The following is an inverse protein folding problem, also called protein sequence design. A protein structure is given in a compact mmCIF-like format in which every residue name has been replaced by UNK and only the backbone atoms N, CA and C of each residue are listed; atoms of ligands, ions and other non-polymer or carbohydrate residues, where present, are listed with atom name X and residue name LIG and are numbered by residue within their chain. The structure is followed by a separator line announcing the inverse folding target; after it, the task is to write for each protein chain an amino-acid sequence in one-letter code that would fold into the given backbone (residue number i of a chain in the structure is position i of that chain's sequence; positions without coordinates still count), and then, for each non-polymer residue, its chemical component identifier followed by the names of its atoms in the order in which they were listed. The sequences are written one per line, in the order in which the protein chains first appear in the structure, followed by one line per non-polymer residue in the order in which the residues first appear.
data_IF_556321096323
#
_entry.id   IF_556321096323
#
_cell.length_a   1.000
_cell.length_b   1.000
_cell.length_c   1.000
_cell.angle_alpha   90.00
_cell.angle_beta   90.00
_cell.angle_gamma   90.00
#
_symmetry.space_group_name_H-M   'P 1'
#
loop_
_entity.id
_entity.type
_entity.pdbx_description
1 polymer ?
#
# COMPACT_ATOMS: atom_id res chain seq x y z
N UNK A 1 11.65 -3.02 -15.71
CA UNK A 1 11.19 -3.94 -14.09
C UNK A 1 10.03 -5.16 -14.60
N UNK A 2 9.09 -4.68 -15.44
CA UNK A 2 8.22 -5.48 -16.04
C UNK A 2 6.54 -5.02 -15.33
N UNK A 3 6.40 -3.67 -14.59
CA UNK A 3 5.34 -3.68 -13.83
C UNK A 3 4.58 -2.90 -14.66
N UNK A 4 3.62 -2.35 -14.33
CA UNK A 4 2.11 -2.76 -15.47
C UNK A 4 1.51 -0.79 -15.20
N UNK A 5 1.53 -0.95 -13.83
CA UNK A 5 0.78 0.80 -13.55
C UNK A 5 2.52 1.28 -12.41
N UNK A 6 2.29 2.81 -12.41
CA UNK A 6 3.02 3.65 -11.22
C UNK A 6 1.69 4.72 -10.59
N UNK A 7 1.50 4.87 -9.63
CA UNK A 7 1.15 5.42 -8.84
C UNK A 7 1.63 6.78 -8.55
N UNK A 8 1.52 7.87 -8.56
CA UNK A 8 1.84 8.99 -7.91
C UNK A 8 1.05 9.44 -6.70
N UNK A 9 2.11 9.87 -5.24
CA UNK A 9 1.59 10.49 -4.74
C UNK A 9 0.51 11.48 -5.12
N UNK A 10 0.15 12.37 -4.15
CA UNK A 10 -0.60 13.49 -4.50
C UNK A 10 0.30 14.63 -4.86
N UNK A 11 -0.58 15.35 -6.05
CA UNK A 11 0.19 16.51 -6.71
C UNK A 11 -0.86 17.69 -6.63
N UNK A 12 -2.09 17.96 -5.89
CA UNK A 12 -2.53 19.26 -5.51
C UNK A 12 -2.05 20.16 -5.56
N UNK A 13 -1.99 21.50 -5.16
CA UNK A 13 -1.79 23.05 -5.27
C UNK A 13 -1.44 22.63 -3.26
N UNK A 14 -0.56 22.79 -2.66
CA UNK A 14 -0.27 22.57 -1.14
C UNK A 14 0.45 24.36 -0.96
N UNK A 15 0.49 24.51 0.18
CA UNK A 15 1.85 25.57 0.75
C UNK A 15 2.99 25.51 0.79
N UNK A 16 4.27 26.13 0.38
CA UNK A 16 5.48 25.71 0.15
C UNK A 16 6.08 25.43 -1.20
N UNK A 17 7.14 24.62 -1.15
CA UNK A 17 7.62 23.76 -2.51
C UNK A 17 8.36 22.47 -2.02
N UNK A 18 7.61 21.98 -0.71
CA UNK A 18 8.47 20.87 -0.26
C UNK A 18 7.34 20.01 0.34
N UNK A 19 6.33 18.68 -0.14
CA UNK A 19 5.78 17.91 0.42
C UNK A 19 5.41 16.79 0.04
N UNK A 20 5.02 15.61 1.12
CA UNK A 20 4.56 14.37 0.39
C UNK A 20 3.17 14.65 -0.52
N UNK A 21 2.24 15.85 -0.07
CA UNK A 21 1.18 16.15 -1.03
C UNK A 21 -0.09 16.37 0.09
N UNK A 22 0.12 15.74 0.78
CA UNK A 22 -1.37 15.31 1.68
C UNK A 22 -1.87 16.67 2.28
N UNK A 23 -1.13 17.88 2.41
CA UNK A 23 -1.96 18.86 2.88
C UNK A 23 -2.50 19.72 2.02
N UNK A 24 -3.03 19.02 0.51
CA UNK A 24 -4.02 20.06 -0.45
C UNK A 24 -4.79 20.61 -0.41
N UNK A 25 -4.87 21.67 -0.95
CA UNK A 25 -6.00 22.95 -0.80
C UNK A 25 -6.52 23.25 -2.05
N UNK A 26 -6.18 23.13 -3.10
CA UNK A 26 -6.49 23.23 -4.41
C UNK A 26 -6.52 21.79 -5.35
N UNK A 27 -7.93 20.91 -4.98
CA UNK A 27 -7.70 19.69 -5.47
C UNK A 27 -8.39 19.42 -7.18
N UNK A 28 -8.13 20.99 -7.39
CA UNK A 28 -8.53 20.69 -9.13
C UNK A 28 -6.80 21.46 -10.17
N UNK A 29 -5.68 21.92 -9.17
CA UNK A 29 -4.75 22.08 -9.79
C UNK A 29 -3.48 21.39 -9.23
N UNK A 30 -2.50 21.10 -10.26
CA UNK A 30 -1.58 19.80 -10.02
C UNK A 30 -0.08 21.42 -9.46
N UNK A 31 0.73 21.15 -8.18
CA UNK A 31 1.38 22.07 -7.76
C UNK A 31 2.58 22.60 -8.64
N UNK A 32 2.45 23.84 -8.61
CA UNK A 32 3.82 24.55 -9.45
C UNK A 32 5.06 23.71 -9.56
N UNK A 33 5.65 23.64 -8.58
CA UNK A 33 6.82 23.18 -8.31
C UNK A 33 6.78 21.85 -8.75
N UNK A 34 5.77 20.82 -9.15
CA UNK A 34 6.21 19.74 -9.94
C UNK A 34 5.47 20.23 -11.65
N UNK A 35 5.86 20.88 -12.15
CA UNK A 35 5.51 21.83 -13.58
C UNK A 35 4.33 21.96 -13.92
N UNK A 36 3.64 22.10 -13.03
CA UNK A 36 2.14 22.61 -13.67
C UNK A 36 1.46 21.85 -14.28
N UNK A 37 0.58 22.03 -14.53
CA UNK A 37 -0.79 21.17 -15.67
C UNK A 37 0.29 20.89 -17.33
N UNK A 38 0.35 21.49 -17.57
CA UNK A 38 1.46 20.63 -18.79
C UNK A 38 2.49 19.67 -18.56
N UNK A 39 3.54 19.92 -17.22
CA UNK A 39 4.45 18.96 -17.08
C UNK A 39 3.82 17.16 -16.28
N UNK A 40 2.60 17.45 -15.93
CA UNK A 40 1.85 16.65 -15.53
C UNK A 40 1.47 15.55 -16.58
N UNK A 41 0.57 15.89 -17.56
CA UNK A 41 0.29 15.75 -19.16
C UNK A 41 1.20 15.29 -19.62
N UNK A 42 2.42 16.12 -19.71
CA UNK A 42 3.42 15.05 -20.28
C UNK A 42 4.05 13.56 -19.54
N UNK A 43 3.73 13.40 -17.97
CA UNK A 43 4.15 13.00 -17.63
C UNK A 43 3.45 11.45 -17.35
N UNK A 44 2.13 11.83 -17.85
CA UNK A 44 0.88 10.69 -18.18
C UNK A 44 1.04 10.45 -19.32
N UNK A 45 1.48 10.60 -20.35
CA UNK A 45 1.81 10.68 -21.93
C UNK A 45 2.82 9.75 -22.16
N UNK A 46 4.03 10.03 -21.32
CA UNK A 46 5.35 9.58 -21.71
C UNK A 46 5.44 8.36 -21.34
N UNK A 47 4.46 8.15 -19.77
CA UNK A 47 4.37 6.72 -18.92
C UNK A 47 3.23 5.73 -19.87
N UNK A 48 2.38 6.25 -20.38
CA UNK A 48 1.42 5.74 -21.81
C UNK A 48 2.04 4.85 -23.04
N UNK A 49 3.06 6.16 -23.56
CA UNK A 49 4.13 5.97 -24.84
C UNK A 49 5.17 4.69 -24.30
N UNK A 50 5.27 3.77 -23.30
CA UNK A 50 5.72 3.01 -22.55
C UNK A 50 4.82 2.07 -22.13
N UNK A 51 4.11 1.52 -22.30
CA UNK A 51 3.00 0.86 -21.76
C UNK A 51 2.36 0.64 -19.80
N UNK A 52 3.03 1.74 -19.64
CA UNK A 52 2.62 1.64 -18.05
C UNK A 52 1.20 2.90 -17.45
N UNK A 53 0.42 2.36 -17.08
CA UNK A 53 -0.88 2.81 -16.70
C UNK A 53 -0.55 3.82 -15.46
N UNK A 54 -1.22 5.02 -14.92
CA UNK A 54 -0.47 5.84 -14.42
C UNK A 54 -1.76 5.93 -13.17
N UNK A 55 -1.73 5.83 -11.89
CA UNK A 55 -2.64 6.07 -11.03
C UNK A 55 -2.36 7.60 -10.77
N UNK A 56 -3.39 8.09 -9.83
CA UNK A 56 -3.19 9.23 -8.63
C UNK A 56 -3.53 9.20 -7.43
N UNK A 57 -3.24 9.33 -6.53
CA UNK A 57 -3.10 9.49 -5.35
C UNK A 57 -3.82 10.62 -4.85
N UNK A 58 -5.53 10.64 -4.90
CA UNK A 58 -6.20 11.53 -4.23
C UNK A 58 -6.81 11.85 -2.66
N UNK A 59 -6.60 12.97 -1.97
CA UNK A 59 -7.05 13.45 -0.48
C UNK A 59 -8.51 14.15 -0.81
N UNK A 60 -9.23 13.13 -0.25
CA UNK A 60 -10.54 13.73 -0.30
C UNK A 60 -11.15 13.95 1.25
N UNK A 61 -10.76 13.04 2.51
CA UNK A 61 -11.56 12.95 3.59
C UNK A 61 -10.83 14.74 4.35
N UNK A 62 -10.02 15.30 3.60
CA UNK A 62 -9.37 16.80 4.27
C UNK A 62 -8.94 17.88 3.35
N UNK A 63 -8.44 18.83 4.06
CA UNK A 63 -8.06 19.73 2.99
C UNK A 63 -6.68 20.22 4.29
N UNK A 64 -5.49 20.80 3.80
CA UNK A 64 -4.51 21.21 3.68
C UNK A 64 -4.88 22.43 4.87
N UNK A 65 -4.10 22.85 6.40
CA UNK A 65 -4.33 24.02 6.78
C UNK A 65 -3.64 25.23 6.72
N UNK A 66 -2.82 25.24 5.49
CA UNK A 66 -2.57 26.51 5.02
C UNK A 66 -3.63 26.99 3.84
N UNK A 67 -3.62 27.97 2.92
CA UNK A 67 -4.65 28.25 2.29
C UNK A 67 -5.65 27.78 1.65
N UNK A 68 -6.59 27.12 2.45
CA UNK A 68 -7.73 26.88 2.55
C UNK A 68 -8.67 27.85 3.19
N UNK A 69 -9.77 28.48 1.96
CA UNK A 69 -10.61 29.56 2.28
C UNK A 69 -11.73 29.03 1.87
N UNK A 70 -11.91 27.88 1.40
CA UNK A 70 -13.09 27.27 0.63
C UNK A 70 -14.80 27.73 1.68
N UNK A 71 -14.52 27.09 3.11
CA UNK A 71 -15.39 27.51 4.04
C UNK A 71 -16.08 28.90 3.83
N UNK A 72 -15.27 30.37 3.43
CA UNK A 72 -15.65 31.17 2.97
C UNK A 72 -17.06 31.58 2.20
N UNK A 73 -16.57 30.65 0.98
CA UNK A 73 -17.52 30.45 -0.15
C UNK A 73 -18.76 29.59 -0.14
N UNK A 74 -18.90 28.70 0.38
CA UNK A 74 -20.03 27.38 1.06
C UNK A 74 -19.63 26.17 1.91
N UNK A 75 -20.22 25.58 2.17
CA UNK A 75 -20.56 24.52 3.20
C UNK A 75 -19.99 23.65 3.21
N UNK A 76 -18.55 23.73 3.02
CA UNK A 76 -17.25 22.71 2.41
C UNK A 76 -17.28 21.56 3.83
N UNK A 77 -16.96 22.00 4.38
CA UNK A 77 -16.58 21.70 6.36
C UNK A 77 -18.09 20.98 6.81
N UNK A 78 -17.93 20.50 8.04
CA UNK A 78 -19.10 20.24 8.93
C UNK A 78 -18.22 20.32 10.53
N UNK A 79 -18.78 20.37 11.35
CA UNK A 79 -18.25 20.88 12.97
C UNK A 79 -19.15 19.40 13.57
N UNK A 80 -19.90 18.74 13.04
CA UNK A 80 -20.86 17.34 13.46
C UNK A 80 -19.92 16.32 13.54
N UNK A 81 -18.77 16.60 12.64
CA UNK A 81 -18.00 15.64 12.87
C UNK A 81 -15.92 15.65 12.86
N UNK A 82 -15.42 15.14 14.08
CA UNK A 82 -14.10 15.46 14.22
C UNK A 82 -13.00 14.58 13.41
N UNK A 83 -12.65 14.41 12.61
CA UNK A 83 -10.92 13.80 12.15
C UNK A 83 -9.60 14.01 12.54
N UNK A 84 -8.58 13.45 12.74
CA UNK A 84 -7.74 13.52 12.82
C UNK A 84 -6.86 14.83 12.77
N UNK A 85 -7.47 15.70 11.33
CA UNK A 85 -7.20 16.42 10.22
C UNK A 85 -8.21 17.76 10.78
N UNK A 86 -8.75 18.18 11.75
CA UNK A 86 -9.96 19.06 12.29
C UNK A 86 -11.30 18.56 11.76
N UNK A 87 -11.83 19.56 11.16
CA UNK A 87 -13.34 19.35 10.84
C UNK A 87 -13.47 18.20 9.38
N UNK A 88 -14.54 17.59 9.36
CA UNK A 88 -14.85 16.67 8.68
C UNK A 88 -15.01 17.49 7.13
N UNK A 89 -15.08 17.09 6.30
CA UNK A 89 -15.51 17.26 5.30
C UNK A 89 -17.24 16.82 5.05
N UNK A 90 -17.89 18.02 4.43
CA UNK A 90 -19.48 17.91 4.51
C UNK A 90 -20.09 16.96 2.90
N UNK A 91 -20.05 15.65 3.91
CA UNK A 91 -20.71 15.05 2.66
C UNK A 91 -22.18 14.74 2.77
N UNK A 92 -22.82 14.71 4.22
CA UNK A 92 -24.16 15.00 4.68
C UNK A 92 -25.37 15.82 5.30
N UNK A 93 -24.75 16.74 5.48
CA UNK A 93 -25.50 17.57 5.70
C UNK A 93 -25.92 18.54 5.23
N UNK A 94 -26.73 20.01 5.31
CA UNK A 94 -27.24 20.87 4.78
C UNK A 94 -26.02 21.68 3.35
N UNK A 95 -26.46 21.05 1.99
CA UNK A 95 -25.25 21.99 0.64
C UNK A 95 -24.21 20.87 0.85
N UNK A 96 -24.83 19.54 1.50
CA UNK A 96 -23.51 18.36 0.60
C UNK A 96 -23.61 18.21 -0.62
N UNK A 97 -24.96 18.27 -1.27
CA UNK A 97 -24.84 17.76 -2.47
C UNK A 97 -23.90 18.43 -3.48
N UNK A 98 -23.86 19.71 -3.65
CA UNK A 98 -22.64 20.88 -4.50
C UNK A 98 -21.21 20.46 -3.50
N UNK A 99 -20.97 20.11 -2.59
CA UNK A 99 -19.75 19.32 -2.05
C UNK A 99 -19.12 18.42 -2.43
N UNK A 100 -20.36 17.28 -2.59
CA UNK A 100 -19.85 15.84 -3.24
C UNK A 100 -19.60 16.40 -4.82
N UNK A 101 -20.40 16.85 -5.54
CA UNK A 101 -20.28 17.34 -7.01
C UNK A 101 -18.79 17.76 -6.84
N UNK A 102 -18.44 19.01 -6.16
CA UNK A 102 -17.14 19.30 -5.85
C UNK A 102 -15.90 18.32 -6.22
N UNK A 103 -16.07 17.47 -4.86
CA UNK A 103 -15.23 16.57 -5.16
C UNK A 103 -15.35 14.90 -6.23
N UNK A 104 -16.74 15.22 -6.58
CA UNK A 104 -16.82 14.20 -7.85
C UNK A 104 -16.10 14.71 -9.40
N UNK A 105 -16.58 15.68 -9.56
CA UNK A 105 -16.14 16.50 -10.66
C UNK A 105 -14.63 16.92 -10.58
N UNK A 106 -13.44 16.86 -9.42
CA UNK A 106 -12.11 16.77 -9.70
C UNK A 106 -11.65 15.58 -10.13
N UNK A 107 -12.36 14.24 -9.20
CA UNK A 107 -12.06 13.12 -9.78
C UNK A 107 -11.97 12.88 -11.23
N UNK A 108 -13.17 13.52 -11.71
CA UNK A 108 -13.79 13.10 -13.27
C UNK A 108 -12.46 14.13 -14.25
N UNK A 109 -12.44 15.22 -13.51
CA UNK A 109 -11.06 16.12 -13.91
C UNK A 109 -9.85 15.21 -14.26
N UNK A 110 -9.36 14.72 -13.47
CA UNK A 110 -8.20 13.73 -13.20
C UNK A 110 -8.31 12.80 -14.03
N UNK A 111 -9.18 12.15 -14.16
CA UNK A 111 -9.18 10.90 -15.09
C UNK A 111 -9.47 11.04 -16.30
N UNK A 112 -10.47 12.00 -16.72
CA UNK A 112 -10.86 12.40 -18.04
C UNK A 112 -9.75 13.32 -18.78
N UNK A 113 -9.39 14.30 -18.12
CA UNK A 113 -8.56 15.68 -18.88
C UNK A 113 -7.05 15.65 -18.44
N UNK A 114 -6.32 15.12 -17.66
CA UNK A 114 -5.23 14.29 -17.61
C UNK A 114 -5.20 13.31 -17.56
N UNK A 115 -6.11 11.91 -18.09
CA UNK A 115 -5.98 10.93 -18.55
C UNK A 115 -5.08 10.23 -17.49
N UNK A 116 -5.19 9.81 -16.40
CA UNK A 116 -4.64 9.43 -15.04
C UNK A 116 -5.80 7.70 -15.66
N UNK A 117 -5.50 6.76 -15.35
CA UNK A 117 -6.15 5.37 -15.45
C UNK A 117 -6.89 5.03 -14.57
N UNK A 118 -6.00 5.72 -12.91
CA UNK A 118 -7.16 5.20 -11.93
C UNK A 118 -6.63 6.38 -10.74
N UNK A 119 -7.81 6.58 -9.92
CA UNK A 119 -7.45 7.14 -8.36
C UNK A 119 -6.98 6.19 -7.37
N UNK A 120 -5.92 6.66 -6.65
CA UNK A 120 -6.12 5.77 -4.97
C UNK A 120 -6.57 7.09 -4.00
N UNK A 121 -7.43 6.55 -3.21
CA UNK A 121 -8.74 7.43 -2.48
C UNK A 121 -7.78 6.87 -1.23
N UNK A 122 -7.01 8.40 -0.40
CA UNK A 122 -6.95 8.61 0.99
C UNK A 122 -7.53 8.48 1.93
N UNK A 123 -7.10 7.53 2.45
CA UNK A 123 -7.63 7.60 4.14
C UNK A 123 -9.84 7.44 4.35
N UNK A 124 -9.93 6.82 3.36
CA UNK A 124 -11.39 6.49 3.14
C UNK A 124 -12.54 6.48 4.41
N UNK A 125 -11.54 6.11 5.08
CA UNK A 125 -12.38 5.67 6.67
C UNK A 125 -13.07 6.77 7.12
N UNK A 126 -11.87 8.04 6.83
CA UNK A 126 -12.61 9.23 7.73
C UNK A 126 -12.91 10.45 6.45
N UNK A 127 -13.84 9.64 5.59
CA UNK A 127 -14.75 10.08 4.67
C UNK A 127 -16.60 9.70 5.61
N UNK A 128 -16.71 10.46 6.57
CA UNK A 128 -17.73 10.21 7.27
C UNK A 128 -18.85 10.11 6.40
N UNK A 129 -20.44 10.03 6.32
CA UNK A 129 -21.23 10.03 5.09
C UNK A 129 -21.95 8.80 5.77
N UNK A 130 -23.68 9.58 6.65
CA UNK A 130 -24.42 8.29 6.91
C UNK A 130 -25.82 9.02 6.15
N UNK A 131 -25.33 9.44 4.67
CA UNK A 131 -26.49 9.05 3.32
C UNK A 131 -26.49 7.62 3.11
N UNK A 132 -28.10 7.67 2.65
CA UNK A 132 -28.54 6.47 1.75
C UNK A 132 -27.90 5.93 0.77
N UNK A 133 -26.85 7.14 -0.10
CA UNK A 133 -25.99 6.47 -1.09
C UNK A 133 -24.70 7.34 -0.67
N UNK A 134 -24.23 6.26 0.09
CA UNK A 134 -22.96 7.11 0.70
C UNK A 134 -21.53 7.78 -0.97
N UNK A 135 -20.91 8.54 -0.31
CA UNK A 135 -20.26 9.51 -1.34
C UNK A 135 -18.83 8.60 -2.04
N UNK A 136 -18.81 7.50 -1.63
CA UNK A 136 -17.47 6.40 -2.02
C UNK A 136 -18.97 5.47 -3.11
N UNK A 137 -19.83 5.33 -2.96
CA UNK A 137 -20.42 4.78 -3.78
C UNK A 137 -21.21 5.85 -4.98
N UNK A 138 -21.26 6.88 -4.59
CA UNK A 138 -22.04 7.53 -6.12
C UNK A 138 -20.41 8.27 -6.56
N UNK A 139 -19.38 8.78 -6.38
CA UNK A 139 -18.22 8.82 -6.72
C UNK A 139 -17.56 7.39 -7.96
N UNK A 140 -17.66 5.59 -7.76
CA UNK A 140 -18.08 5.06 -8.27
C UNK A 140 -18.69 4.87 -9.09
N UNK A 141 -20.08 5.42 -9.11
CA UNK A 141 -21.13 5.38 -10.21
C UNK A 141 -20.63 6.42 -11.41
N UNK A 142 -20.25 7.21 -11.12
CA UNK A 142 -20.11 8.59 -11.90
C UNK A 142 -18.19 7.77 -12.25
N UNK A 143 -17.88 7.59 -11.73
CA UNK A 143 -16.17 7.32 -12.36
C UNK A 143 -16.53 5.52 -13.30
N UNK A 144 -17.60 4.94 -13.51
CA UNK A 144 -18.31 4.02 -14.31
C UNK A 144 -18.51 4.45 -15.46
N UNK A 145 -19.54 5.65 -15.26
CA UNK A 145 -20.48 6.13 -16.77
C UNK A 145 -19.03 7.05 -17.07
N UNK A 146 -17.89 7.55 -16.63
CA UNK A 146 -17.28 8.02 -17.80
C UNK A 146 -16.01 6.73 -18.41
N UNK A 147 -15.92 5.56 -18.02
CA UNK A 147 -14.97 4.41 -17.92
C UNK A 147 -15.90 4.42 -19.57
N UNK A 148 -17.43 4.21 -19.30
CA UNK A 148 -18.31 4.02 -20.78
C UNK A 148 -18.35 5.10 -21.67
N UNK A 149 -18.11 5.91 -21.19
CA UNK A 149 -17.78 7.42 -22.28
C UNK A 149 -16.76 7.28 -22.82
N UNK A 150 -15.13 6.83 -22.24
CA UNK A 150 -13.81 7.55 -22.61
C UNK A 150 -13.34 5.73 -23.65
N UNK A 151 -14.18 4.53 -23.38
CA UNK A 151 -13.95 3.14 -24.15
C UNK A 151 -12.81 2.86 -23.39
N UNK A 152 -12.39 3.04 -22.08
CA UNK A 152 -11.34 2.83 -21.39
C UNK A 152 -11.24 1.96 -19.85
N UNK A 153 -10.52 1.28 -19.02
CA UNK A 153 -10.74 0.91 -18.20
C UNK A 153 -10.47 2.30 -17.25
N UNK A 154 -11.21 2.43 -15.60
CA UNK A 154 -10.31 3.23 -14.99
C UNK A 154 -11.04 2.40 -13.39
N UNK A 155 -9.28 2.87 -12.91
CA UNK A 155 -9.75 2.24 -11.61
C UNK A 155 -10.20 3.16 -10.36
N UNK A 156 -10.81 2.60 -9.23
CA UNK A 156 -10.63 3.29 -8.12
C UNK A 156 -9.69 2.25 -6.96
N UNK A 157 -9.27 2.77 -5.89
CA UNK A 157 -8.54 1.76 -4.88
C UNK A 157 -8.38 2.31 -3.91
N UNK A 158 -9.13 2.21 -3.09
CA UNK A 158 -9.53 2.46 -1.35
C UNK A 158 -8.07 2.56 -0.67
N UNK A 159 -7.79 3.52 0.20
CA UNK A 159 -6.65 2.86 1.69
C UNK A 159 -8.21 2.79 2.80
N UNK A 160 -8.10 2.03 3.53
CA UNK A 160 -8.28 1.78 4.58
C UNK A 160 -8.51 1.29 5.43
N UNK A 161 -8.00 1.06 7.06
CA UNK A 161 -7.75 0.44 7.95
C UNK A 161 -8.82 -0.39 8.66
N UNK A 162 -10.11 0.16 8.25
CA UNK A 162 -11.48 -0.55 8.82
C UNK A 162 -11.57 -2.07 8.46
N UNK A 163 -11.22 -2.28 7.41
CA UNK A 163 -11.59 -3.97 7.26
C UNK A 163 -13.19 -4.10 7.18
N UNK A 164 -13.48 -3.45 6.12
CA UNK A 164 -14.67 -3.26 5.75
C UNK A 164 -15.37 -3.43 4.37
N UNK A 165 -15.63 -4.93 4.17
CA UNK A 165 -15.77 -5.25 2.95
C UNK A 165 -16.70 -4.69 1.56
N UNK A 166 -17.80 -3.52 2.51
CA UNK A 166 -18.45 -2.44 1.75
C UNK A 166 -17.97 -1.70 0.85
N UNK A 167 -16.73 -1.47 1.19
CA UNK A 167 -15.54 -1.00 0.10
C UNK A 167 -15.14 -0.95 -1.17
N UNK A 168 -15.30 -2.80 -1.53
CA UNK A 168 -15.10 -3.46 -2.06
C UNK A 168 -16.09 -4.24 -2.96
N UNK A 169 -17.32 -4.43 -1.87
CA UNK A 169 -18.32 -5.26 -2.85
C UNK A 169 -19.22 -4.38 -3.48
N UNK A 170 -19.59 -5.12 -4.98
CA UNK A 170 -20.42 -4.53 -5.91
C UNK A 170 -21.66 -3.45 -5.19
N UNK A 171 -22.11 -2.53 -5.79
CA UNK A 171 -23.23 -1.64 -5.50
C UNK A 171 -24.28 -2.59 -5.33
N UNK A 172 -24.50 -3.34 -6.45
CA UNK A 172 -26.26 -4.76 -6.22
C UNK A 172 -26.51 -5.30 -5.09
N UNK A 173 -24.74 -5.34 -4.75
CA UNK A 173 -24.56 -6.15 -3.18
C UNK A 173 -24.88 -5.53 -2.28
N UNK A 174 -24.70 -4.24 -1.70
CA UNK A 174 -25.11 -2.87 -0.74
C UNK A 174 -24.10 -2.77 -0.92
N UNK A 175 -22.43 -2.66 -1.56
CA UNK A 175 -20.99 -1.84 -1.59
C UNK A 175 -20.84 -0.79 -1.58
N UNK A 176 -19.65 0.02 -1.76
CA UNK A 176 -19.23 1.09 -2.68
C UNK A 176 -18.87 0.73 -4.09
N UNK A 177 -18.64 -0.07 -4.38
CA UNK A 177 -18.14 -0.46 -5.65
C UNK A 177 -16.69 0.37 -6.26
N UNK A 178 -16.14 0.09 -4.94
CA UNK A 178 -14.70 0.60 -5.43
C UNK A 178 -13.61 -0.65 -5.61
N UNK A 179 -12.83 -0.54 -6.93
CA UNK A 179 -12.27 -2.32 -7.63
C UNK A 179 -11.24 -2.48 -6.30
N UNK A 180 -10.48 -2.51 -6.11
CA UNK A 180 -9.36 -2.49 -4.73
C UNK A 180 -9.03 -2.03 -3.44
N UNK A 181 -8.75 -2.48 -2.31
CA UNK A 181 -8.60 -1.75 -1.45
C UNK A 181 -7.27 -2.37 -0.66
N UNK A 182 -6.24 -1.45 -0.18
CA UNK A 182 -4.47 -1.62 0.27
C UNK A 182 -5.39 -2.61 1.22
N UNK A 183 -4.14 -3.90 1.44
CA UNK A 183 -4.14 -4.16 2.45
C UNK A 183 -3.84 -4.49 3.81
N UNK A 184 -3.72 -3.76 4.57
CA UNK A 184 -2.75 -3.25 5.57
C UNK A 184 -2.72 -4.85 6.99
N UNK A 185 -3.44 -5.51 7.20
CA UNK A 185 -3.63 -6.45 7.79
C UNK A 185 -2.56 -7.70 7.40
N UNK A 186 -2.16 -7.47 5.56
CA UNK A 186 -1.34 -8.61 5.50
C UNK A 186 -0.26 -7.93 5.24
N UNK A 187 -0.10 -6.62 4.78
CA UNK A 187 1.50 -5.80 5.61
C UNK A 187 1.83 -6.12 6.87
N UNK A 188 1.11 -6.10 7.82
CA UNK A 188 0.94 -6.05 9.60
C UNK A 188 1.55 -7.18 9.89
N UNK A 189 0.89 -8.43 9.43
CA UNK A 189 1.12 -10.05 9.42
C UNK A 189 2.44 -10.10 8.64
N UNK A 190 3.37 -9.66 7.90
CA UNK A 190 4.07 -10.32 6.56
C UNK A 190 5.25 -9.49 7.33
N UNK A 191 5.25 -7.85 7.69
CA UNK A 191 6.04 -7.35 8.68
C UNK A 191 6.60 -7.91 9.61
N UNK A 192 5.55 -8.04 10.74
CA UNK A 192 6.20 -8.80 12.04
C UNK A 192 6.30 -9.95 11.82
N UNK A 193 6.23 -11.47 11.07
CA UNK A 193 6.66 -12.00 11.13
C UNK A 193 8.28 -11.98 10.82
N UNK A 194 8.61 -11.21 9.96
CA UNK A 194 9.88 -11.06 8.98
C UNK A 194 11.05 -10.47 9.74
N UNK A 195 10.02 -8.96 10.56
CA UNK A 195 11.03 -8.36 11.62
C UNK A 195 11.10 -8.80 13.07
N UNK A 196 10.20 -9.46 13.74
CA UNK A 196 10.14 -9.47 14.84
C UNK A 196 9.54 -7.85 15.69
N UNK A 197 9.06 -7.21 15.13
CA UNK A 197 8.64 -5.92 15.42
C UNK A 197 7.26 -6.42 15.94
N UNK A 198 6.45 -6.00 17.20
CA UNK A 198 5.61 -6.11 17.67
C UNK A 198 4.89 -4.54 18.75
N UNK A 199 5.75 -3.62 18.30
CA UNK A 199 4.72 -2.42 18.57
C UNK A 199 3.90 -1.77 18.23
N UNK A 200 3.26 -0.97 18.25
CA UNK A 200 2.18 -0.19 18.05
C UNK A 200 0.66 -1.08 17.61
N UNK A 201 0.88 -0.33 16.23
CA UNK A 201 -0.30 -1.57 15.57
C UNK A 201 0.33 -2.91 15.17
N UNK A 202 1.23 -3.01 14.75
CA UNK A 202 1.60 -4.19 14.98
C UNK A 202 2.17 -5.28 16.11
N UNK A 203 1.27 -5.16 17.63
CA UNK A 203 0.97 -5.84 18.35
C UNK A 203 0.49 -6.96 18.29
N UNK A 204 -0.63 -7.07 18.08
CA UNK A 204 -1.64 -8.02 17.72
C UNK A 204 -1.33 -8.96 16.48
N UNK A 205 -0.10 -8.85 15.59
CA UNK A 205 0.44 -9.81 14.37
C UNK A 205 2.12 -10.06 15.08
N UNK A 206 2.12 -10.78 13.83
CA UNK A 206 3.48 -11.83 14.17
C UNK A 206 3.42 -13.41 14.13
N UNK A 207 2.74 -14.01 14.58
CA UNK A 207 2.15 -15.57 14.05
C UNK A 207 2.02 -15.87 13.06
N UNK A 208 2.95 -16.58 12.23
CA UNK A 208 2.88 -17.28 11.06
C UNK A 208 1.30 -17.76 11.04
N UNK A 209 0.24 -18.05 12.04
CA UNK A 209 -0.88 -18.22 11.95
C UNK A 209 -1.35 -17.35 11.03
N UNK A 210 -1.29 -15.73 11.54
CA UNK A 210 -1.89 -14.91 11.39
C UNK A 210 -1.55 -14.32 9.66
N UNK A 211 -0.45 -14.71 9.25
CA UNK A 211 -0.08 -14.37 7.72
C UNK A 211 -0.93 -15.29 6.86
N UNK A 212 -0.97 -16.74 7.53
CA UNK A 212 -1.62 -18.17 6.74
C UNK A 212 -3.04 -17.17 6.58
N UNK A 213 -4.07 -16.55 6.98
CA UNK A 213 -4.79 -16.34 7.88
C UNK A 213 -4.80 -15.21 6.42
N UNK A 214 -4.28 -14.11 6.44
CA UNK A 214 -3.91 -12.96 5.77
C UNK A 214 -3.95 -13.59 4.01
N UNK A 215 -2.46 -14.34 3.96
CA UNK A 215 -2.80 -15.19 2.61
C UNK A 215 -3.74 -15.37 2.01
N UNK A 216 -4.61 -16.15 2.82
CA UNK A 216 -5.62 -16.96 2.63
C UNK A 216 -7.24 -15.95 2.19
N UNK A 217 -6.80 -15.02 3.01
CA UNK A 217 -8.59 -13.99 2.95
C UNK A 217 -8.28 -12.89 3.13
N UNK A 218 -7.00 -12.34 2.33
CA UNK A 218 -6.12 -11.12 2.74
C UNK A 218 -6.58 -10.38 3.94
N UNK A 219 -7.45 -10.56 5.16
CA UNK A 219 -7.41 -9.45 6.77
C UNK A 219 -7.04 -10.56 7.58
N UNK A 220 -6.81 -10.19 8.60
CA UNK A 220 -6.81 -10.86 10.08
C UNK A 220 -7.80 -10.49 10.81
N UNK A 221 -8.20 -9.53 11.24
CA UNK A 221 -9.39 -8.49 11.59
C UNK A 221 -10.33 -8.67 10.56
N UNK A 222 -11.08 -10.15 11.12
CA UNK A 222 -12.68 -10.38 10.34
C UNK A 222 -13.72 -10.58 11.46
N UNK A 223 -13.43 -9.46 12.20
CA UNK A 223 -14.61 -9.62 13.42
C UNK A 223 -14.22 -9.60 14.97
N UNK A 224 -12.75 -10.46 14.66
CA UNK A 224 -12.05 -10.70 15.85
C UNK A 224 -11.58 -9.62 16.97
N UNK A 225 -11.66 -9.90 18.40
CA UNK A 225 -11.07 -8.76 19.59
C UNK A 225 -9.46 -8.06 18.59
N UNK A 226 -9.11 -7.43 18.86
CA UNK A 226 -7.83 -6.47 18.85
C UNK A 226 -7.88 -6.22 20.54
N UNK A 227 -6.34 -6.34 21.10
CA UNK A 227 -5.64 -6.15 21.75
C UNK A 227 -5.27 -4.59 21.68
N UNK A 228 -5.27 -4.54 20.98
CA UNK A 228 -4.48 -2.83 20.34
C UNK A 228 -5.24 -2.04 20.46
N UNK A 229 -6.35 -2.52 19.37
CA UNK A 229 -7.59 -1.29 19.29
C UNK A 229 -8.98 -1.26 20.77
N UNK A 230 -8.84 -2.20 21.86
CA UNK A 230 -9.41 -2.48 22.46
C UNK A 230 -10.99 -3.03 22.41
N UNK A 231 -11.26 -3.58 20.89
CA UNK A 231 -12.39 -3.74 20.93
C UNK A 231 -12.42 -4.54 19.63
N UNK A 232 -13.75 -5.16 19.32
CA UNK A 232 -13.37 -6.03 17.96
C UNK A 232 -13.58 -5.07 16.41
N UNK A 233 -12.82 -5.75 15.86
CA UNK A 233 -12.63 -4.88 13.96
C UNK A 233 -12.60 -5.94 13.53
N UNK A 234 -12.78 -5.18 11.72
CA UNK A 234 -13.08 -5.71 11.08
C UNK A 234 -14.21 -6.40 10.20
N UNK A 235 -14.65 -6.95 9.46
CA UNK A 235 -15.71 -7.54 8.88
C UNK A 235 -15.08 -8.90 8.02
N UNK A 236 -16.11 -9.60 7.82
CA UNK A 236 -15.59 -11.05 6.59
C UNK A 236 -15.30 -10.44 5.52
N UNK A 237 -14.25 -11.12 4.84
CA UNK A 237 -14.30 -10.69 3.35
C UNK A 237 -14.83 -11.62 2.63
N UNK A 238 -15.80 -12.85 2.95
CA UNK A 238 -16.43 -13.81 2.52
C UNK A 238 -17.08 -13.27 1.14
N UNK A 239 -16.82 -13.92 -0.05
CA UNK A 239 -17.23 -13.66 -1.34
C UNK A 239 -16.52 -12.72 -1.97
N UNK A 240 -15.39 -12.12 -1.39
CA UNK A 240 -14.39 -11.25 -2.67
C UNK A 240 -13.39 -11.73 -3.11
N UNK A 241 -12.70 -11.59 -4.14
CA UNK A 241 -11.51 -12.05 -4.84
C UNK A 241 -10.29 -11.15 -4.06
N UNK A 242 -9.00 -12.27 -4.33
CA UNK A 242 -7.86 -11.28 -4.01
C UNK A 242 -7.37 -10.56 -4.81
N UNK A 243 -8.06 -9.80 -6.03
CA UNK A 243 -7.77 -9.19 -7.23
C UNK A 243 -8.55 -7.57 -6.24
N UNK A 244 -9.47 -7.69 -5.12
CA UNK A 244 -10.13 -6.78 -4.39
C UNK A 244 -8.96 -6.07 -3.38
N UNK A 245 -7.55 -6.77 -3.64
CA UNK A 245 -6.59 -5.85 -2.33
C UNK A 245 -5.69 -6.10 -3.33
N UNK A 246 -4.72 -5.47 -2.42
CA UNK A 246 -3.09 -4.77 -2.82
C UNK A 246 -2.89 -5.39 -1.65
N UNK A 247 -1.46 -6.13 -1.82
CA UNK A 247 -0.23 -6.63 -0.98
C UNK A 247 0.64 -6.58 -0.94
N UNK A 248 1.28 -5.59 0.02
CA UNK A 248 2.76 -4.94 -0.18
C UNK A 248 3.47 -5.12 1.00
N UNK A 249 4.68 -4.72 1.09
CA UNK A 249 5.55 -5.20 2.21
C UNK A 249 5.88 -3.59 3.43
N UNK A 250 5.92 -3.00 2.52
CA UNK A 250 6.07 -1.24 3.12
C UNK A 250 5.19 -0.17 1.59
N UNK A 251 4.59 1.16 2.45
CA UNK A 251 4.70 2.15 1.68
C UNK A 251 5.31 3.15 2.28
N UNK A 252 4.91 4.71 1.46
CA UNK A 252 5.45 5.64 2.31
C UNK A 252 4.72 5.95 3.83
N UNK A 253 3.59 5.33 3.74
CA UNK A 253 3.51 5.75 5.67
C UNK A 253 4.19 4.76 6.53
N UNK A 254 4.43 3.49 6.10
CA UNK A 254 4.69 2.33 7.19
C UNK A 254 5.94 2.71 7.18
N UNK A 255 7.35 4.00 6.11
CA UNK A 255 8.55 3.94 5.94
C UNK A 255 8.52 5.33 7.08
N UNK A 256 7.67 6.31 6.33
CA UNK A 256 7.74 7.79 6.73
C UNK A 256 7.16 7.98 8.22
N UNK A 257 5.93 6.74 8.80
CA UNK A 257 6.00 7.05 10.51
C UNK A 257 7.16 6.48 11.18
N UNK A 258 7.89 6.08 10.35
CA UNK A 258 9.23 5.51 11.73
C UNK A 258 10.34 6.82 11.57
N UNK A 259 10.74 6.93 12.97
CA UNK A 259 11.60 8.30 13.37
C UNK A 259 12.66 8.18 12.28
N UNK A 260 13.60 6.92 11.51
CA UNK A 260 14.38 7.78 10.93
C UNK A 260 13.91 7.30 9.51
N UNK A 261 13.13 7.20 9.05
CA UNK A 261 12.45 6.64 7.97
C UNK A 261 13.33 5.40 7.08
N UNK A 262 13.15 4.13 7.91
CA UNK A 262 13.85 3.08 7.59
C UNK A 262 13.10 2.46 6.89
N UNK A 263 13.79 2.19 5.68
CA UNK A 263 12.95 1.09 4.70
C UNK A 263 12.63 -0.11 5.58
N UNK A 264 12.23 -1.37 4.90
CA UNK A 264 12.64 -3.06 5.20
C UNK A 264 13.38 -3.18 4.71
N UNK A 265 14.69 -2.72 3.93
CA UNK A 265 15.96 -3.10 3.75
C UNK A 265 16.94 -2.94 5.18
N UNK A 266 16.47 -1.58 5.76
CA UNK A 266 17.21 -1.54 7.05
C UNK A 266 16.81 -2.51 7.96
N UNK A 267 15.64 -3.18 8.04
CA UNK A 267 15.01 -3.85 9.17
C UNK A 267 15.18 -5.35 8.97
N UNK A 268 15.74 -6.00 7.70
CA UNK A 268 15.71 -7.55 7.46
C UNK A 268 16.97 -7.45 6.63
N UNK A 269 17.06 -8.64 7.00
CA UNK A 269 18.03 -9.31 5.94
C UNK A 269 17.91 -9.47 4.93
N UNK A 270 18.63 -9.98 3.63
CA UNK A 270 18.71 -10.20 2.15
C UNK A 270 17.35 -11.00 1.84
N UNK A 271 18.38 -11.85 2.59
CA UNK A 271 16.90 -13.16 2.51
C UNK A 271 15.49 -12.95 3.21
N UNK A 272 15.23 -12.37 3.83
CA UNK A 272 14.14 -11.76 4.53
C UNK A 272 13.42 -11.16 3.85
N UNK A 273 14.07 -10.22 2.74
CA UNK A 273 13.40 -9.70 1.84
C UNK A 273 13.05 -10.11 0.64
N UNK A 274 13.78 -11.03 -0.01
CA UNK A 274 13.45 -12.13 -0.96
C UNK A 274 12.37 -13.04 -0.88
N UNK A 275 12.09 -13.21 0.51
CA UNK A 275 10.72 -14.26 0.74
C UNK A 275 9.83 -13.26 1.00
N UNK A 276 10.21 -11.89 1.87
CA UNK A 276 8.76 -10.57 1.53
C UNK A 276 8.46 -10.48 0.04
N UNK A 277 9.27 -10.40 -0.72
CA UNK A 277 8.87 -10.73 -1.99
C UNK A 277 8.16 -11.49 -2.92
N UNK A 278 8.55 -13.05 -2.73
CA UNK A 278 8.51 -13.88 -3.08
C UNK A 278 6.66 -14.06 -2.51
N UNK A 279 6.54 -13.90 -1.21
CA UNK A 279 5.22 -14.33 -1.20
C UNK A 279 4.10 -12.97 -1.14
N UNK A 280 4.75 -11.81 -1.64
CA UNK A 280 4.09 -10.57 -2.58
C UNK A 280 3.43 -11.24 -3.86
N UNK A 281 4.73 -11.43 -4.93
CA UNK A 281 3.98 -11.61 -5.77
C UNK A 281 3.60 -13.07 -6.50
N UNK A 282 3.53 -13.96 -5.43
CA UNK A 282 2.87 -15.30 -5.47
C UNK A 282 1.55 -15.15 -4.79
N UNK A 283 1.23 -14.00 -3.93
CA UNK A 283 0.08 -14.07 -3.13
C UNK A 283 -1.30 -14.20 -4.04
N UNK A 284 -2.43 -13.89 -3.87
CA UNK A 284 -3.59 -13.59 -4.63
C UNK A 284 -3.63 -12.28 -4.80
N UNK A 285 -2.95 -11.70 -4.25
CA UNK A 285 -3.40 -9.96 -4.34
C UNK A 285 -2.76 -9.46 -5.67
N UNK A 286 -2.96 -8.20 -5.65
CA UNK A 286 -2.21 -7.39 -6.63
C UNK A 286 -1.26 -6.69 -6.02
N UNK A 287 0.20 -7.29 -6.79
CA UNK A 287 1.08 -6.71 -6.10
C UNK A 287 1.57 -4.99 -5.99
N UNK A 288 2.00 -4.50 -5.07
CA UNK A 288 2.61 -3.25 -4.85
C UNK A 288 3.47 -3.19 -4.50
N UNK A 289 4.77 -2.43 -4.87
CA UNK A 289 6.12 -1.96 -4.25
C UNK A 289 6.34 -0.57 -3.94
N UNK A 290 6.79 -0.39 -3.03
CA UNK A 290 6.98 1.04 -2.50
C UNK A 290 8.72 1.47 -3.38
N UNK A 291 8.51 2.67 -4.42
CA UNK A 291 9.91 3.09 -4.89
C UNK A 291 11.23 2.75 -4.11
N UNK A 292 12.20 2.20 -4.91
CA UNK A 292 13.43 1.45 -4.03
C UNK A 292 13.37 0.10 -3.77
N UNK A 293 12.18 -0.52 -3.42
CA UNK A 293 12.01 -1.70 -3.01
C UNK A 293 12.48 -2.68 -3.46
N UNK A 294 12.24 -2.31 -4.83
CA UNK A 294 12.72 -3.54 -5.94
C UNK A 294 14.46 -4.07 -5.92
N UNK A 295 15.29 -2.79 -5.18
CA UNK A 295 16.57 -2.97 -5.26
C UNK A 295 16.97 -3.29 -3.79
N UNK A 296 16.50 -3.21 -2.88
CA UNK A 296 16.35 -2.39 -1.25
C UNK A 296 17.61 -1.48 -1.27
N UNK A 297 16.73 0.02 -0.97
CA UNK A 297 17.51 1.06 -1.13
C UNK A 297 18.19 1.42 -0.05
N UNK A 298 19.30 2.24 -0.10
CA UNK A 298 20.43 2.10 1.18
C UNK A 298 19.29 3.96 2.42
N UNK A 299 18.86 4.45 1.19
CA UNK A 299 17.84 5.73 1.60
C UNK A 299 16.82 5.66 2.79
N UNK A 300 16.67 6.11 3.15
CA UNK A 300 15.42 6.41 3.81
C UNK A 300 14.39 6.75 3.45
N UNK A 301 12.96 7.04 3.77
CA UNK A 301 11.71 8.03 3.14
C UNK A 301 11.28 8.55 4.57
N UNK A 302 11.84 9.15 4.34
CA UNK A 302 11.36 10.55 6.02
C UNK A 302 10.02 11.17 5.58
N UNK A 303 9.22 11.44 6.58
CA UNK A 303 7.81 12.48 6.53
C UNK A 303 8.82 14.08 6.16
N UNK A 304 8.48 14.57 4.91
CA UNK A 304 8.85 15.91 5.42
C UNK A 304 7.77 16.54 4.40
N UNK A 305 7.87 18.35 4.91
CA UNK A 305 7.19 18.98 4.51
C UNK A 305 8.30 20.89 4.71
N UNK A 306 7.58 21.53 3.65
CA UNK A 306 7.88 23.03 3.50
C UNK A 306 7.41 23.88 3.78
N UNK A 307 6.38 24.07 5.25
CA UNK A 307 5.77 25.19 5.71
C UNK A 307 6.00 26.35 5.68
N UNK A 308 5.66 27.19 5.03
CA UNK A 308 5.69 28.65 5.04
C UNK A 308 5.33 29.44 6.06
N UNK A 309 4.19 29.38 7.18
CA UNK A 309 4.16 29.71 8.56
C UNK A 309 4.84 28.87 9.39
N UNK A 310 5.75 29.82 10.37
CA UNK A 310 6.34 29.51 10.73
C UNK A 310 5.97 28.90 12.45
N UNK A 311 4.33 29.15 12.57
CA UNK A 311 3.84 28.30 14.01
C UNK A 311 3.20 27.37 13.16
N UNK A 312 3.34 26.87 12.30
CA UNK A 312 2.47 25.99 11.51
C UNK A 312 4.02 24.14 11.41
N UNK A 313 5.01 25.26 10.55
CA UNK A 313 5.91 24.38 10.93
C UNK A 313 7.15 24.02 12.11
N UNK A 314 6.62 25.10 12.85
CA UNK A 314 7.11 24.67 14.62
C UNK A 314 6.13 23.71 14.81
N UNK A 315 5.06 23.73 15.10
CA UNK A 315 3.98 22.54 15.29
C UNK A 315 4.36 20.87 15.12
N UNK A 316 4.04 21.20 13.47
CA UNK A 316 4.31 19.95 12.90
C UNK A 316 5.80 18.93 13.26
N UNK A 317 6.81 20.36 13.20
CA UNK A 317 7.94 19.16 14.04
C UNK A 317 8.43 18.91 15.49
N UNK A 318 7.33 19.88 16.40
CA UNK A 318 6.93 19.39 17.85
C UNK A 318 6.19 18.56 17.86
N UNK A 319 4.79 18.27 17.08
CA UNK A 319 4.17 17.24 17.02
C UNK A 319 4.55 16.01 16.85
N UNK A 320 5.57 15.64 15.39
CA UNK A 320 6.17 14.39 15.29
C UNK A 320 7.56 14.09 16.47
N UNK A 321 7.90 14.83 16.93
CA UNK A 321 8.94 14.47 18.34
C UNK A 321 7.96 14.02 19.24
N UNK A 322 7.16 14.33 19.39
CA UNK A 322 5.83 14.04 20.90
C UNK A 322 5.32 12.37 20.47
N UNK A 323 5.09 12.38 18.71
CA UNK A 323 4.63 10.81 18.49
C UNK A 323 5.21 9.91 18.90
N UNK A 324 6.52 10.42 18.35
CA UNK A 324 7.70 9.11 18.36
C UNK A 324 8.05 9.56 19.40
N UNK A 325 8.33 9.99 20.63
CA UNK A 325 8.36 9.84 22.29
C UNK A 325 7.29 8.59 22.51
N UNK A 326 6.30 8.76 22.34
CA UNK A 326 5.50 7.83 22.82
C UNK A 326 6.04 6.10 22.51
N UNK A 327 6.54 5.80 21.44
CA UNK A 327 7.44 4.70 20.57
C UNK A 327 8.47 4.29 21.43
N UNK A 328 9.19 5.20 22.54
CA UNK A 328 10.09 5.45 23.44
C UNK A 328 11.51 5.69 22.42
N UNK A 329 11.48 5.89 21.15
CA UNK A 329 12.80 6.97 20.98
C UNK A 329 12.55 7.99 21.22
N UNK A 330 14.65 8.36 20.94
CA UNK A 330 14.87 10.19 21.61
C UNK A 330 14.54 10.74 20.95
N UNK A 331 13.47 11.81 21.17
CA UNK A 331 13.54 13.46 20.48
C UNK A 331 14.47 14.26 19.33
N UNK A 332 16.06 13.66 20.26
CA UNK A 332 16.46 14.71 19.06
C UNK A 332 17.16 13.73 18.31
N UNK A 333 16.82 12.21 17.91
CA UNK A 333 16.98 11.32 16.75
C UNK A 333 15.99 11.66 15.81
N UNK A 334 15.12 12.65 15.92
CA UNK A 334 14.34 12.70 14.46
C UNK A 334 13.93 13.66 14.13
N UNK A 335 14.59 13.70 13.13
CA UNK A 335 14.98 14.75 11.91
C UNK A 335 13.95 15.71 12.04
N UNK A 336 14.06 17.22 11.71
CA UNK A 336 13.18 18.33 10.93
C UNK A 336 12.36 17.94 10.08
N UNK A 337 11.12 17.51 9.75
CA UNK A 337 10.16 17.50 8.46
C UNK A 337 10.53 18.60 7.78
N UNK A 338 10.84 19.90 8.50
CA UNK A 338 10.85 21.30 7.59
C UNK A 338 12.29 21.60 7.46
N UNK A 339 13.30 20.46 7.58
CA UNK A 339 15.07 20.74 7.13
C UNK A 339 14.82 20.44 6.00
N UNK A 340 15.38 20.96 4.73
CA UNK A 340 15.89 20.84 3.33
C UNK A 340 16.56 19.36 3.27
N UNK A 341 17.67 19.00 3.94
CA UNK A 341 18.22 17.79 4.47
C UNK A 341 17.48 16.10 4.44
N UNK A 342 16.19 16.61 5.40
CA UNK A 342 15.32 15.49 5.12
C UNK A 342 15.05 15.10 4.17
N UNK A 343 14.25 16.17 3.53
CA UNK A 343 14.09 15.57 1.61
C UNK A 343 15.19 15.14 1.03
N UNK A 344 16.41 15.86 0.82
CA UNK A 344 17.75 15.75 0.54
C UNK A 344 17.62 13.92 0.44
N UNK A 345 17.81 13.74 1.81
CA UNK A 345 18.14 12.55 2.03
C UNK A 345 17.59 11.39 1.92
N UNK A 346 16.29 11.82 1.75
CA UNK A 346 15.02 11.07 1.43
C UNK A 346 15.20 10.53 -0.49
N UNK A 347 15.92 11.34 -1.43
CA UNK A 347 16.27 10.73 -2.64
C UNK A 347 16.63 9.55 -2.86
N UNK A 348 16.77 8.96 -3.80
CA UNK A 348 16.50 7.44 -4.15
C UNK A 348 18.32 7.69 -4.80
N UNK A 349 19.42 6.65 -4.68
CA UNK A 349 20.61 6.57 -5.25
C UNK A 349 20.44 5.72 -6.15
N UNK A 350 20.26 6.16 -7.74
CA UNK A 350 20.61 4.94 -8.40
C UNK A 350 21.73 4.42 -8.91
N UNK A 351 22.81 5.17 -8.46
CA UNK A 351 24.33 4.52 -8.75
C UNK A 351 24.22 3.04 -7.84
N UNK A 352 23.23 2.77 -6.81
CA UNK A 352 23.91 1.58 -5.96
C UNK A 352 23.14 0.25 -7.07
N UNK A 353 22.33 0.73 -8.13
CA UNK A 353 21.93 -0.18 -8.78
C UNK A 353 22.79 -2.05 -9.26
N UNK A 354 23.55 -0.87 -9.65
CA UNK A 354 24.92 -2.34 -9.70
C UNK A 354 25.57 -2.97 -9.41
N UNK A 355 25.75 -2.67 -7.84
CA UNK A 355 25.98 -3.06 -7.03
C UNK A 355 25.13 -4.49 -6.09
N UNK A 356 26.17 -4.91 -5.06
CA UNK A 356 25.60 -6.25 -4.46
C UNK A 356 25.57 -5.39 -3.28
N UNK A 357 24.42 -5.52 -2.12
CA UNK A 357 23.32 -6.73 -2.47
C UNK A 357 22.41 -6.22 -3.29
N UNK A 358 22.23 -4.67 -3.86
CA UNK A 358 20.99 -4.58 -4.49
C UNK A 358 20.89 -5.19 -6.50
N UNK A 359 21.67 -5.06 -6.67
CA UNK A 359 21.61 -5.63 -7.65
C UNK A 359 20.78 -6.92 -7.95
N UNK A 360 20.95 -8.25 -6.89
CA UNK A 360 20.53 -9.15 -6.69
C UNK A 360 19.28 -9.22 -6.19
N UNK A 361 18.91 -8.11 -5.28
CA UNK A 361 17.05 -8.16 -4.97
C UNK A 361 16.17 -7.56 -6.74
N UNK A 362 17.25 -6.20 -7.11
CA UNK A 362 16.69 -6.37 -8.25
C UNK A 362 16.10 -7.41 -9.09
N UNK A 363 17.30 -7.98 -9.67
CA UNK A 363 17.37 -9.29 -10.19
C UNK A 363 16.25 -10.43 -9.65
N UNK A 364 16.33 -10.39 -8.45
CA UNK A 364 15.14 -11.17 -7.55
C UNK A 364 13.82 -10.85 -7.93
N UNK A 365 13.47 -9.24 -8.01
CA UNK A 365 11.86 -8.68 -8.30
C UNK A 365 11.80 -9.22 -10.06
N UNK A 366 12.75 -8.71 -10.42
CA UNK A 366 12.48 -8.65 -12.25
C UNK A 366 12.24 -10.72 -12.69
N UNK A 367 12.63 -11.26 -11.73
CA UNK A 367 12.68 -12.77 -11.77
C UNK A 367 10.97 -12.93 -11.68
N UNK A 368 10.69 -12.39 -10.30
CA UNK A 368 9.19 -12.67 -10.02
C UNK A 368 8.09 -12.04 -10.62
N UNK A 369 8.41 -11.24 -11.07
CA UNK A 369 7.34 -10.32 -11.59
C UNK A 369 6.96 -10.90 -12.88
N UNK A 370 8.35 -11.35 -13.98
CA UNK A 370 8.49 -12.15 -14.86
C UNK A 370 7.95 -13.34 -14.90
N UNK A 371 8.20 -14.36 -13.74
CA UNK A 371 7.65 -15.94 -12.90
C UNK A 371 5.63 -15.24 -12.86
N UNK A 372 5.56 -14.32 -12.76
CA UNK A 372 3.90 -14.30 -11.84
C UNK A 372 3.48 -13.53 -13.71
N UNK A 373 3.74 -12.85 -14.80
CA UNK A 373 2.99 -12.26 -16.00
C UNK A 373 3.21 -13.48 -16.47
N UNK A 374 3.60 -14.49 -16.42
CA UNK A 374 3.98 -15.91 -17.51
C UNK A 374 2.84 -17.09 -16.95
N UNK A 375 2.73 -17.29 -15.37
CA UNK A 375 2.10 -17.78 -14.71
C UNK A 375 0.71 -17.78 -14.31
N UNK A 376 -0.66 -18.38 -15.07
CA UNK A 376 -1.96 -18.05 -14.61
C UNK A 376 -2.43 -18.13 -13.40
N UNK A 377 -1.93 -19.11 -12.80
CA UNK A 377 -2.18 -19.11 -11.36
C UNK A 377 -2.38 -18.23 -10.33
N UNK A 378 -0.87 -17.78 -10.60
CA UNK A 378 -0.60 -16.49 -9.52
C UNK A 378 -1.08 -15.18 -9.99
N UNK A 379 -2.02 -15.21 -11.39
CA UNK A 379 -2.71 -14.06 -11.90
C UNK A 379 -4.10 -13.93 -10.98
N UNK A 380 -4.46 -15.28 -10.72
CA UNK A 380 -5.61 -15.88 -10.43
C UNK A 380 -6.31 -15.45 -9.11
N UNK A 381 -7.14 -14.38 -8.80
CA UNK A 381 -7.49 -13.95 -7.47
C UNK A 381 -8.71 -14.95 -6.55
N UNK A 382 -8.60 -15.84 -7.00
CA UNK A 382 -9.50 -17.17 -6.02
C UNK A 382 -9.11 -17.24 -4.65
N UNK A 383 -9.37 -16.88 -3.48
CA UNK A 383 -8.83 -17.30 -2.17
C UNK A 383 -9.08 -18.67 -1.84
N UNK A 384 -10.38 -19.39 -2.16
CA UNK A 384 -10.49 -20.90 -2.47
C UNK A 384 -9.63 -21.10 -2.28
N UNK A 385 -8.93 -20.76 -3.02
CA UNK A 385 -7.71 -22.15 -4.37
C UNK A 385 -6.24 -22.18 -3.71
N UNK A 386 -6.16 -20.90 -2.13
CA UNK A 386 -5.21 -20.70 -1.83
C UNK A 386 -4.89 -21.91 -0.68
N UNK A 387 -4.08 -22.76 -0.39
CA UNK A 387 -3.82 -23.24 0.27
C UNK A 387 -2.32 -23.28 1.10
N UNK A 388 -2.15 -22.81 2.46
CA UNK A 388 -1.24 -22.88 3.40
C UNK A 388 -1.00 -23.78 4.38
N UNK A 389 -0.06 -24.18 4.33
CA UNK A 389 0.53 -25.27 5.44
C UNK A 389 1.86 -24.52 6.10
N UNK A 390 2.13 -24.58 7.33
CA UNK A 390 3.03 -23.62 8.34
C UNK A 390 3.13 -24.90 9.55
N UNK A 391 4.33 -24.41 9.83
CA UNK A 391 4.83 -25.06 11.48
C UNK A 391 5.56 -23.67 12.16
N UNK A 392 4.16 -23.42 13.21
CA UNK A 392 5.24 -22.33 14.08
C UNK A 392 6.27 -22.34 14.59
N UNK A 393 6.72 -23.48 15.15
CA UNK A 393 7.91 -23.74 16.06
C UNK A 393 9.08 -24.36 15.14
N UNK A 394 8.71 -24.59 14.32
CA UNK A 394 10.05 -24.94 13.34
C UNK A 394 10.10 -23.65 12.10
N UNK A 395 9.29 -22.64 12.38
CA UNK A 395 9.31 -21.53 11.63
C UNK A 395 9.51 -21.55 10.00
N UNK A 396 8.59 -22.72 9.57
CA UNK A 396 8.46 -22.31 7.83
C UNK A 396 6.87 -22.42 7.62
N UNK A 397 6.81 -22.05 6.34
CA UNK A 397 5.53 -22.15 5.68
C UNK A 397 5.47 -22.64 4.06
N UNK A 398 4.49 -23.24 3.64
CA UNK A 398 4.29 -23.18 2.44
C UNK A 398 2.91 -22.28 2.14
N UNK A 399 2.86 -21.76 0.48
CA UNK A 399 2.01 -21.56 -0.48
C UNK A 399 1.63 -22.27 -1.27
N UNK A 400 0.38 -22.83 -1.85
CA UNK A 400 -0.03 -23.41 -2.94
C UNK A 400 -0.87 -23.28 -3.90
N UNK A 401 -0.55 -22.58 -4.77
CA UNK A 401 -1.37 -22.03 -5.72
C UNK A 401 -1.42 -22.51 -7.52
N UNK A 402 -2.87 -24.15 -7.53
CA UNK A 402 -2.25 -24.76 -8.46
C UNK A 402 -1.15 -25.53 -8.73
N UNK A 403 -0.55 -25.49 -9.47
CA UNK A 403 0.75 -26.00 -9.61
C UNK A 403 1.86 -25.34 -9.09
N UNK A 404 2.19 -24.37 -8.69
CA UNK A 404 2.45 -23.37 -7.81
C UNK A 404 2.80 -23.40 -6.06
N UNK A 405 4.14 -24.20 -6.11
CA UNK A 405 4.18 -24.70 -4.36
C UNK A 405 5.59 -23.16 -3.82
N UNK A 406 5.46 -22.48 -2.99
CA UNK A 406 6.08 -21.43 -2.56
C UNK A 406 6.79 -21.75 -1.05
N UNK A 407 7.82 -22.39 -1.16
CA UNK A 407 8.18 -22.88 0.54
C UNK A 407 9.36 -22.04 1.29
N UNK A 408 8.91 -21.48 2.58
CA UNK A 408 9.67 -20.71 2.81
C UNK A 408 10.40 -21.32 4.18
N UNK A 409 11.66 -20.61 4.83
CA UNK A 409 11.89 -20.75 5.55
C UNK A 409 12.45 -19.86 6.34
N UNK A 410 11.61 -19.27 7.49
CA UNK A 410 11.56 -18.12 8.25
C UNK A 410 12.54 -18.42 9.45
N UNK A 411 13.37 -19.51 9.84
CA UNK A 411 14.36 -19.85 10.98
C UNK A 411 15.69 -19.85 10.65
N UNK A 412 16.34 -19.31 11.67
CA UNK A 412 17.98 -19.07 11.60
C UNK A 412 18.98 -20.48 11.02
N UNK A 413 18.41 -21.53 10.97
CA UNK A 413 18.95 -23.04 10.52
C UNK A 413 17.87 -23.58 9.56
N UNK A 414 18.55 -24.42 8.91
CA UNK A 414 18.40 -25.75 8.12
C UNK A 414 16.80 -25.92 8.52
N UNK A 415 15.83 -26.31 7.39
CA UNK A 415 14.60 -26.91 7.50
C UNK A 415 13.99 -27.48 6.25
N UNK A 416 13.95 -28.51 6.30
CA UNK A 416 13.51 -30.26 5.47
C UNK A 416 11.73 -30.08 5.35
N UNK A 417 11.43 -29.65 4.64
CA UNK A 417 9.62 -29.40 4.33
C UNK A 417 9.03 -30.06 3.64
N UNK A 418 8.25 -31.10 3.69
CA UNK A 418 7.75 -31.53 2.72
C UNK A 418 6.79 -31.08 1.58
N UNK A 419 6.49 -31.14 1.14
CA UNK A 419 5.92 -30.64 -0.37
C UNK A 419 5.07 -32.00 -0.82
N UNK A 420 3.54 -31.62 -1.12
CA UNK A 420 2.62 -32.77 -1.35
C UNK A 420 3.29 -33.61 -2.69
N UNK A 421 3.14 -35.22 -1.87
CA UNK A 421 3.36 -36.45 -3.30
C UNK A 421 2.72 -36.21 -4.16
N UNK A 422 2.98 -36.51 -5.59
CA UNK A 422 2.71 -36.62 -6.97
C UNK A 422 2.92 -35.91 -7.80
N UNK A 423 3.25 -34.76 -7.86
CA UNK A 423 3.73 -34.23 -9.04
C UNK A 423 5.55 -34.02 -9.27
N UNK A 424 5.54 -33.62 -10.60
CA UNK A 424 6.86 -33.81 -10.95
C UNK A 424 7.71 -32.44 -10.77
N UNK A 425 7.65 -31.79 -9.36
CA UNK A 425 8.03 -30.62 -9.01
C UNK A 425 9.31 -30.26 -9.22
N UNK A 426 9.50 -29.19 -10.12
CA UNK A 426 11.05 -28.36 -10.11
C UNK A 426 11.25 -27.37 -9.78
N UNK A 427 12.37 -26.56 -9.09
CA UNK A 427 12.73 -25.51 -8.74
C UNK A 427 12.98 -24.78 -9.61
N UNK A 428 11.73 -23.50 -9.95
CA UNK A 428 11.37 -22.64 -11.01
C UNK A 428 12.67 -21.44 -10.40
N UNK A 429 12.61 -21.05 -9.12
CA UNK A 429 13.16 -19.97 -8.10
C UNK A 429 13.41 -20.28 -6.88
N UNK A 430 15.02 -20.26 -6.54
CA UNK A 430 15.34 -20.15 -5.79
C UNK A 430 16.41 -19.30 -4.97
N UNK A 431 15.80 -18.43 -3.52
CA UNK A 431 16.66 -17.53 -3.16
C UNK A 431 18.40 -17.70 -2.57
N UNK A 432 18.65 -19.06 -2.15
CA UNK A 432 20.22 -19.67 -2.57
C UNK A 432 20.03 -20.20 -2.75
N UNK A 433 21.68 -20.53 -3.31
CA UNK A 433 22.40 -21.84 -4.28
C UNK A 433 21.90 -22.61 -3.91
N UNK A 434 22.22 -23.13 -2.26
CA UNK A 434 21.84 -24.34 -1.60
C UNK A 434 20.92 -24.71 -1.36
N UNK A 435 19.94 -24.55 -1.77
CA UNK A 435 18.44 -25.22 -1.73
C UNK A 435 18.48 -26.60 -2.53
N UNK A 436 18.32 -27.37 -1.91
CA UNK A 436 17.84 -28.38 -2.53
C UNK A 436 16.53 -29.14 -2.58
N UNK A 437 15.90 -30.10 -3.95
CA UNK A 437 14.72 -30.99 -4.06
C UNK A 437 15.18 -32.42 -3.97
N UNK A 438 14.48 -32.79 -3.58
CA UNK A 438 14.82 -34.18 -3.24
C UNK A 438 14.15 -35.35 -2.94
N UNK A 439 12.67 -36.27 -3.40
CA UNK A 439 12.23 -37.00 -2.70
C UNK A 439 10.81 -36.30 -2.25
N UNK A 440 11.06 -35.38 -2.94
CA UNK A 440 9.00 -34.45 -2.56
C UNK A 440 9.57 -33.77 -1.19
N UNK A 441 10.64 -33.12 -0.78
CA UNK A 441 11.03 -32.55 0.25
C UNK A 441 12.14 -31.53 0.41
N UNK A 442 12.23 -30.38 0.38
CA UNK A 442 12.61 -29.21 -0.06
C UNK A 442 13.90 -28.82 1.27
N UNK A 443 14.83 -28.53 1.23
CA UNK A 443 16.02 -28.64 1.96
C UNK A 443 16.49 -27.13 1.63
N UNK A 444 16.13 -26.13 2.64
CA UNK A 444 16.06 -24.76 2.88
C UNK A 444 17.20 -23.90 4.07
N UNK A 445 18.04 -23.44 3.40
CA UNK A 445 19.11 -22.75 4.37
C UNK A 445 18.25 -21.52 5.40
N UNK A 446 18.69 -21.19 5.96
CA UNK A 446 18.69 -20.42 7.10
C UNK A 446 17.73 -18.90 6.02
N UNK A 447 16.20 -18.54 6.13
CA UNK A 447 15.94 -17.40 5.37
C UNK A 447 15.96 -17.57 4.35
N UNK A 448 15.62 -18.50 3.63
CA UNK A 448 15.26 -18.35 2.15
C UNK A 448 14.38 -19.28 1.66
N UNK A 449 13.81 -19.08 0.52
CA UNK A 449 12.05 -19.24 -0.15
C UNK A 449 12.72 -20.00 -1.38
N UNK A 450 12.21 -20.99 -1.87
CA UNK A 450 12.27 -21.78 -3.33
C UNK A 450 10.71 -21.66 -3.89
N UNK A 451 10.52 -21.53 -4.73
CA UNK A 451 9.02 -21.75 -6.02
C UNK A 451 9.17 -22.70 -6.67
N UNK A 452 8.48 -23.83 -6.21
CA UNK A 452 8.31 -24.77 -7.09
C UNK A 452 7.07 -24.71 -8.14
N UNK A 453 7.17 -25.34 -9.41
CA UNK A 453 6.28 -25.73 -10.41
C UNK A 453 6.38 -27.01 -10.97
N UNK A 454 5.03 -27.40 -10.79
CA UNK A 454 4.90 -29.02 -11.79
C UNK A 454 4.65 -29.31 -13.18
#
# INVERSE_FOLDING_TARGET
LGVTHVELMPVVEFSGDLGWGYDGVDIFAPHHAYGGPEGLKRLVDASHARGLAVLLDVVYNHFGPAGNYLPRFGPYLTHRYSTPWGDAINFDERGSDEVRRFFCDSALMWLRDYHFDGLRLDAVHAIIDTSAIHFLEQLAGEVEVLEKELGRRLVLIAESDLNDSRIVRSRELGGYGIHAQWSDDFHHALHSVLTGERAGYYSDFGSITDLAKALKQAWVYDGRYSEHRGRRHGRSPAGLSGLNFLGYLQTHDQIGNRAKGERSSHLMSPGRLKIAAALIFTSPFVPMLFQGEEWAASTPFRYFAGHEDADLARAVSEGRKREFAAFGWDPNDIPDPQAPETFASSKLKWEELAQPPHREILEWHRDLIALRSRTPELRDGRLDLVNVTFDEDARWLTVTRGQVVVVCNLANEMQSVAVAAGDHHRIAMASDTRIRLANSTVQLPPESVAILIS
#
